data_IF_255161498383
#
_entry.id   IF_255161498383
#
_cell.length_a   1.000
_cell.length_b   1.000
_cell.length_c   1.000
_cell.angle_alpha   90.00
_cell.angle_beta   90.00
_cell.angle_gamma   90.00
#
_symmetry.space_group_name_H-M   'P 1'
#
loop_
_entity.id
_entity.type
_entity.pdbx_description
1 polymer ?
#
# COMPACT_ATOMS: atom_id res chain seq x y z
N UNK A 1 3.45 -21.45 -26.70
CA UNK A 1 2.77 -22.48 -25.71
C UNK A 1 3.72 -22.50 -24.60
N UNK A 2 3.60 -21.44 -23.30
CA UNK A 2 3.94 -22.00 -22.07
C UNK A 2 5.06 -22.16 -21.63
N UNK A 3 5.92 -21.19 -21.27
CA UNK A 3 6.36 -21.37 -20.07
C UNK A 3 6.46 -19.63 -19.02
N UNK A 4 6.46 -19.95 -18.15
CA UNK A 4 7.36 -18.50 -17.67
C UNK A 4 5.48 -17.79 -16.46
N UNK A 5 4.00 -18.02 -16.93
CA UNK A 5 3.57 -17.45 -16.06
C UNK A 5 3.75 -18.17 -14.47
N UNK A 6 4.58 -19.21 -13.97
CA UNK A 6 4.09 -20.46 -12.90
C UNK A 6 5.62 -20.50 -12.10
N UNK A 7 6.37 -19.50 -12.69
CA UNK A 7 7.87 -20.03 -12.35
C UNK A 7 7.69 -18.53 -11.87
N UNK A 8 7.66 -17.52 -11.72
CA UNK A 8 7.58 -15.48 -11.57
C UNK A 8 6.78 -15.86 -9.77
N UNK A 9 5.97 -16.70 -9.69
CA UNK A 9 5.33 -16.96 -8.56
C UNK A 9 5.60 -17.86 -7.55
N UNK A 10 6.78 -18.86 -8.00
CA UNK A 10 7.38 -19.31 -6.94
C UNK A 10 8.24 -18.47 -5.91
N UNK A 11 8.62 -17.48 -6.60
CA UNK A 11 9.41 -16.21 -5.57
C UNK A 11 8.44 -15.27 -4.71
N UNK A 12 7.19 -15.51 -5.33
CA UNK A 12 5.80 -14.77 -4.87
C UNK A 12 6.53 -13.20 -4.59
N UNK A 13 6.68 -12.76 -5.91
CA UNK A 13 7.17 -10.91 -5.36
C UNK A 13 5.40 -10.49 -5.88
N UNK A 14 4.98 -9.59 -4.77
CA UNK A 14 3.95 -9.19 -4.65
C UNK A 14 4.18 -7.83 -4.03
N UNK A 15 2.89 -6.77 -4.19
CA UNK A 15 2.65 -5.61 -3.29
C UNK A 15 2.05 -6.34 -1.57
N UNK A 16 2.91 -6.29 -0.56
CA UNK A 16 2.29 -5.96 0.47
C UNK A 16 2.55 -5.02 1.21
N UNK A 17 1.16 -4.91 1.59
CA UNK A 17 0.72 -3.83 2.85
C UNK A 17 1.34 -4.12 4.60
N UNK A 18 2.32 -4.07 5.02
CA UNK A 18 2.52 -4.63 6.32
C UNK A 18 1.50 -4.36 7.55
N UNK A 19 0.95 -5.31 8.72
CA UNK A 19 0.26 -5.34 9.65
C UNK A 19 0.72 -4.13 10.58
N UNK A 20 -0.27 -3.05 10.57
CA UNK A 20 -0.25 -2.37 11.51
C UNK A 20 -1.00 -2.00 12.58
N UNK A 21 -0.97 -1.29 13.45
CA UNK A 21 -2.06 -1.23 14.32
C UNK A 21 -1.73 0.07 14.59
N UNK A 22 -2.71 0.91 14.46
CA UNK A 22 -2.22 2.50 14.24
C UNK A 22 -2.67 2.85 15.90
N UNK A 23 -2.05 3.99 16.41
CA UNK A 23 -2.05 4.94 17.61
C UNK A 23 -3.29 4.84 17.90
N UNK A 24 -3.78 5.03 19.17
CA UNK A 24 -5.50 5.80 19.49
C UNK A 24 -5.35 7.35 19.22
N UNK A 25 -6.16 8.09 18.58
CA UNK A 25 -6.08 9.32 18.66
C UNK A 25 -7.28 9.76 19.97
N UNK A 26 -7.01 11.32 20.06
CA UNK A 26 -7.99 12.07 20.82
C UNK A 26 -8.55 13.30 19.88
N UNK A 27 -9.39 14.03 20.34
CA UNK A 27 -10.17 14.87 19.76
C UNK A 27 -9.59 15.98 20.13
N UNK A 28 -9.30 16.87 19.16
CA UNK A 28 -8.59 18.03 18.86
C UNK A 28 -7.11 18.08 19.71
N UNK A 29 -6.33 16.53 19.29
CA UNK A 29 -5.40 16.58 19.78
C UNK A 29 -4.60 16.06 18.36
N UNK A 30 -3.48 16.63 17.74
CA UNK A 30 -2.47 16.12 16.74
C UNK A 30 -2.55 14.60 16.48
N UNK A 31 -2.97 13.97 15.40
CA UNK A 31 -2.61 12.76 15.26
C UNK A 31 -1.90 12.22 13.92
N UNK A 32 -1.02 11.56 14.30
CA UNK A 32 -0.43 10.95 12.74
C UNK A 32 0.43 9.58 12.76
N UNK A 33 -0.24 8.70 11.52
CA UNK A 33 0.47 7.52 11.60
C UNK A 33 0.68 7.33 10.19
N UNK A 34 1.85 6.49 9.94
CA UNK A 34 2.34 6.17 8.69
C UNK A 34 1.98 4.65 7.97
N UNK A 35 2.00 4.26 6.85
CA UNK A 35 2.18 2.87 6.37
C UNK A 35 2.91 2.90 5.48
N UNK A 36 4.48 2.28 5.34
CA UNK A 36 4.93 1.98 4.23
C UNK A 36 5.03 0.65 3.41
N UNK A 37 4.04 0.98 2.35
CA UNK A 37 4.33 -0.53 1.60
C UNK A 37 5.71 -0.77 1.25
N UNK A 38 5.46 -2.10 0.41
CA UNK A 38 6.46 -2.89 0.29
C UNK A 38 6.22 -3.95 -0.90
N UNK A 39 7.27 -4.50 -1.91
CA UNK A 39 7.47 -5.35 -2.61
C UNK A 39 7.74 -6.38 -1.82
N UNK A 40 7.09 -7.92 -1.45
CA UNK A 40 7.81 -8.97 -1.19
C UNK A 40 8.83 -9.63 -1.33
N UNK A 41 9.52 -9.92 -1.16
CA UNK A 41 10.70 -10.54 -1.58
C UNK A 41 11.29 -9.92 -2.94
N UNK A 42 11.55 -8.54 -2.81
CA UNK A 42 12.33 -7.29 -4.01
C UNK A 42 12.86 -6.63 -2.99
N UNK A 43 14.23 -6.87 -3.05
CA UNK A 43 15.25 -5.79 -2.91
C UNK A 43 15.28 -4.30 -3.16
N UNK A 44 15.15 -4.17 -4.50
CA UNK A 44 14.85 -3.26 -5.62
C UNK A 44 13.39 -2.45 -5.17
N UNK A 45 12.72 -2.57 -4.52
CA UNK A 45 11.32 -2.27 -4.51
C UNK A 45 11.21 -0.92 -4.79
N UNK A 46 12.22 -0.27 -4.53
CA UNK A 46 12.35 1.55 -4.98
C UNK A 46 11.89 1.67 -6.21
N UNK A 47 12.52 1.15 -6.97
CA UNK A 47 12.07 1.37 -8.58
C UNK A 47 10.47 1.28 -9.08
N UNK A 48 9.82 0.83 -8.58
CA UNK A 48 8.80 0.91 -8.51
C UNK A 48 7.65 1.54 -8.30
N UNK A 49 6.36 1.97 -9.14
CA UNK A 49 5.28 3.04 -9.19
C UNK A 49 4.48 2.30 -7.67
N UNK A 50 4.13 2.87 -6.91
CA UNK A 50 3.09 2.99 -5.77
C UNK A 50 1.98 3.27 -5.92
N UNK A 51 0.91 2.90 -6.05
CA UNK A 51 -0.76 3.86 -5.83
C UNK A 51 -1.58 3.42 -4.85
N UNK A 52 -1.83 4.71 -4.03
CA UNK A 52 -3.11 4.16 -3.30
C UNK A 52 -4.49 4.90 -3.52
N UNK A 53 -5.60 3.68 -3.04
CA UNK A 53 -6.71 4.67 -2.93
C UNK A 53 -7.13 3.84 -1.56
N UNK A 54 -7.95 4.76 -1.09
CA UNK A 54 -8.75 4.40 0.17
C UNK A 54 -10.18 4.65 0.36
N UNK A 55 -11.08 3.08 0.74
CA UNK A 55 -11.77 2.98 0.66
C UNK A 55 -12.75 3.32 2.25
N UNK A 56 -13.99 3.04 2.99
CA UNK A 56 -14.39 3.27 4.03
C UNK A 56 -14.55 4.61 4.17
N UNK A 57 -14.51 4.50 5.95
CA UNK A 57 -14.82 5.81 6.92
C UNK A 57 -13.19 6.09 7.58
N UNK A 58 -12.77 7.29 7.07
CA UNK A 58 -12.15 7.95 8.02
C UNK A 58 -12.34 8.94 8.74
N UNK A 59 -11.35 9.46 10.28
CA UNK A 59 -11.99 9.84 10.95
C UNK A 59 -12.00 11.22 10.56
N UNK A 60 -13.57 12.46 10.70
CA UNK A 60 -13.75 13.57 10.07
C UNK A 60 -12.17 14.49 11.14
N UNK A 61 -11.89 15.49 10.20
CA UNK A 61 -10.90 16.09 10.74
C UNK A 61 -8.81 15.60 10.14
N UNK A 62 -9.40 13.88 9.78
CA UNK A 62 -8.03 13.33 9.29
C UNK A 62 -7.90 13.32 7.71
N UNK A 63 -6.75 14.10 7.52
CA UNK A 63 -6.30 13.14 5.63
C UNK A 63 -5.43 12.38 5.38
N UNK A 64 -5.25 12.42 3.93
CA UNK A 64 -4.57 11.28 3.55
C UNK A 64 -3.07 12.07 2.58
N UNK A 65 -2.14 11.64 2.99
CA UNK A 65 -0.78 12.13 2.34
C UNK A 65 0.05 10.66 2.14
N UNK A 66 0.11 10.64 0.34
CA UNK A 66 0.87 10.02 -0.49
C UNK A 66 2.18 10.41 -0.41
N UNK A 67 3.61 10.04 -0.02
CA UNK A 67 4.65 10.39 -0.41
C UNK A 67 5.24 9.20 -0.67
N UNK A 68 5.56 8.88 -2.29
CA UNK A 68 5.88 7.92 -2.79
C UNK A 68 5.34 6.09 -1.78
N UNK A 69 5.86 5.47 -1.64
CA UNK A 69 5.25 4.15 -0.82
C UNK A 69 5.13 4.36 0.59
N UNK A 70 4.87 5.38 1.32
CA UNK A 70 4.34 6.07 2.67
C UNK A 70 3.12 6.68 2.44
N UNK A 71 2.02 5.97 2.91
CA UNK A 71 0.51 6.69 3.34
C UNK A 71 0.54 7.15 4.67
N UNK A 72 0.64 8.24 4.79
CA UNK A 72 0.17 9.41 6.09
C UNK A 72 -0.95 9.55 6.32
N UNK A 73 -1.81 9.06 7.36
CA UNK A 73 -2.47 9.76 7.69
C UNK A 73 -2.44 10.97 8.85
N UNK A 74 -2.61 11.80 9.10
CA UNK A 74 -2.56 12.74 10.13
C UNK A 74 -3.69 14.11 9.92
N UNK A 75 -3.97 15.16 10.81
CA UNK A 75 -4.84 15.89 11.11
C UNK A 75 -5.40 15.82 12.80
N UNK A 76 -6.28 16.37 12.75
CA UNK A 76 -7.17 16.77 14.16
C UNK A 76 -8.16 15.99 14.08
N UNK A 77 -8.14 14.89 14.97
CA UNK A 77 -9.98 14.65 14.73
C UNK A 77 -11.17 15.42 15.80
N UNK A 78 -12.11 15.41 14.78
CA UNK A 78 -13.01 15.86 15.56
C UNK A 78 -14.04 15.27 15.97
N UNK A 79 -14.39 14.05 15.67
CA UNK A 79 -15.24 13.04 16.45
C UNK A 79 -15.02 11.62 16.82
N UNK A 80 -15.19 10.98 17.88
CA UNK A 80 -14.75 10.05 18.61
C UNK A 80 -15.47 8.49 18.04
N UNK A 81 -14.69 7.61 18.16
CA UNK A 81 -15.43 6.59 17.59
C UNK A 81 -14.28 5.62 16.80
N UNK A 82 -14.90 4.30 16.06
CA UNK A 82 -14.07 3.15 15.95
C UNK A 82 -14.41 3.33 14.35
N UNK A 83 -13.48 3.87 13.62
CA UNK A 83 -13.03 4.03 12.00
C UNK A 83 -12.50 2.70 10.91
N UNK A 84 -13.53 1.77 10.65
CA UNK A 84 -12.88 1.31 9.65
C UNK A 84 -12.78 1.83 8.11
N UNK A 85 -11.78 1.38 7.43
CA UNK A 85 -11.06 1.60 6.64
C UNK A 85 -10.48 0.30 5.97
N UNK A 86 -10.10 0.37 4.28
CA UNK A 86 -9.45 -0.38 3.28
C UNK A 86 -8.28 0.31 2.39
N UNK A 87 -7.12 0.05 2.71
CA UNK A 87 -6.45 0.40 1.74
C UNK A 87 -6.45 -0.45 0.52
N UNK A 88 -6.30 -0.05 -0.52
CA UNK A 88 -5.75 -0.92 -1.49
C UNK A 88 -4.68 -0.14 -2.11
N UNK A 89 -4.14 -1.35 -2.04
CA UNK A 89 -2.20 -0.71 -3.15
C UNK A 89 -2.19 -1.52 -4.67
N UNK A 90 -1.61 -0.60 -5.18
CA UNK A 90 -1.75 -0.77 -6.69
C UNK A 90 0.04 -0.55 -7.17
N UNK A 91 0.32 -1.07 -7.74
CA UNK A 91 1.78 -1.05 -8.14
C UNK A 91 2.47 -1.82 -9.65
N UNK A 92 3.31 -0.96 -10.08
CA UNK A 92 3.44 -0.94 -11.38
C UNK A 92 4.85 -1.38 -11.76
N UNK A 93 5.50 -1.92 -12.07
CA UNK A 93 7.20 -2.23 -12.38
C UNK A 93 7.64 -1.46 -13.12
N UNK A 94 9.02 -0.94 -13.19
CA UNK A 94 10.02 -0.21 -14.07
C UNK A 94 9.68 -0.71 -14.75
N UNK A 95 9.28 -0.43 -16.30
CA UNK A 95 9.58 -0.56 -17.55
C UNK A 95 10.90 -1.20 -18.15
N UNK A 96 11.10 -2.05 -17.65
CA UNK A 96 12.00 -2.80 -18.55
C UNK A 96 11.82 -3.74 -19.74
N UNK A 97 13.02 -3.32 -20.88
CA UNK A 97 12.72 -4.35 -22.13
C UNK A 97 13.85 -4.74 -22.08
N UNK A 98 12.95 -6.35 -21.97
CA UNK A 98 13.63 -7.49 -22.41
C UNK A 98 14.31 -7.94 -23.81
N UNK A 99 15.38 -7.48 -24.51
CA UNK A 99 15.91 -7.69 -25.77
C UNK A 99 15.70 -9.35 -26.16
N UNK A 100 15.73 -9.87 -24.71
CA UNK A 100 15.88 -11.74 -25.56
C UNK A 100 14.91 -11.81 -26.22
N UNK A 101 13.60 -11.73 -25.31
CA UNK A 101 12.31 -11.86 -25.40
C UNK A 101 11.44 -11.23 -26.24
N UNK A 102 12.30 -10.07 -26.11
CA UNK A 102 11.40 -8.43 -27.19
C UNK A 102 9.91 -8.23 -26.42
N UNK A 103 9.82 -8.35 -25.04
CA UNK A 103 8.47 -8.55 -24.59
C UNK A 103 8.98 -7.07 -22.96
N UNK A 104 8.39 -6.57 -22.46
CA UNK A 104 8.45 -5.65 -21.23
C UNK A 104 8.40 -6.90 -19.98
N UNK A 105 9.41 -6.74 -19.14
CA UNK A 105 9.40 -7.91 -18.17
C UNK A 105 8.54 -7.69 -16.97
N UNK A 106 7.37 -8.42 -16.40
CA UNK A 106 6.96 -7.94 -15.42
C UNK A 106 7.45 -9.33 -15.17
N UNK A 107 7.94 -9.17 -13.57
CA UNK A 107 7.97 -9.80 -12.20
C UNK A 107 7.03 -10.15 -11.56
N UNK A 108 5.95 -9.39 -11.53
CA UNK A 108 5.04 -9.54 -10.82
C UNK A 108 4.22 -10.45 -10.46
N UNK A 109 4.23 -10.97 -9.54
CA UNK A 109 2.76 -12.12 -9.38
C UNK A 109 1.42 -11.43 -9.44
N UNK A 110 1.23 -10.08 -8.43
CA UNK A 110 0.18 -9.63 -8.77
C UNK A 110 0.49 -8.02 -8.88
N UNK A 111 -0.59 -7.02 -9.13
CA UNK A 111 -0.12 -5.66 -9.33
C UNK A 111 -0.83 -5.05 -8.13
N UNK A 112 -1.87 -5.89 -7.39
CA UNK A 112 -2.65 -5.08 -6.27
C UNK A 112 -2.77 -5.93 -4.73
N UNK A 113 -2.74 -5.36 -4.02
CA UNK A 113 -3.36 -6.04 -2.59
C UNK A 113 -4.41 -5.21 -1.72
N UNK A 114 -5.45 -5.12 -1.17
CA UNK A 114 -5.78 -4.56 0.15
C UNK A 114 -5.82 -4.94 1.11
N UNK A 115 -5.86 -4.16 2.46
CA UNK A 115 -5.67 -4.77 3.49
C UNK A 115 -6.70 -3.62 4.76
N UNK A 116 -7.65 -4.15 5.17
CA UNK A 116 -8.81 -3.40 6.25
C UNK A 116 -7.69 -2.96 7.59
N UNK A 117 -7.72 -1.65 7.64
CA UNK A 117 -7.70 -1.23 9.03
C UNK A 117 -8.46 -0.61 10.25
N UNK A 118 -8.16 -0.22 11.40
CA UNK A 118 -9.18 0.17 11.82
C UNK A 118 -8.33 1.42 13.18
N UNK A 119 -9.02 2.58 13.10
CA UNK A 119 -8.80 3.48 13.91
C UNK A 119 -9.42 4.29 14.99
N UNK A 120 -8.83 4.16 16.44
CA UNK A 120 -9.36 4.31 17.07
C UNK A 120 -8.90 5.80 17.59
N UNK A 121 -10.38 6.76 17.98
CA UNK A 121 -10.64 8.13 18.19
C UNK A 121 -11.43 8.20 19.34
N UNK A 122 -10.43 8.81 20.60
CA UNK A 122 -11.40 8.77 21.84
C UNK A 122 -11.46 10.24 22.33
#
# INVERSE_FOLDING_TARGET
>A
MSCDTIVDCIINKRPEIPNKSFTVGNIGYYYQDDITAEIKNEPNDNYYDYYFDVYGNLPDGLDLYTDYRTLSIEGVPETSGSFTFTIQLYVDPPEYYDEDSQEWEDNLCSHSTSKEFTILIN
#
